data_IF_230649421921
#
_entry.id   IF_230649421921
#
_cell.length_a   1.000
_cell.length_b   1.000
_cell.length_c   1.000
_cell.angle_alpha   90.00
_cell.angle_beta   90.00
_cell.angle_gamma   90.00
#
_symmetry.space_group_name_H-M   'P 1'
#
loop_
_entity.id
_entity.type
_entity.pdbx_description
1 polymer ?
#
# COMPACT_ATOMS: atom_id res chain seq x y z
N UNK A 1 3.75 -30.23 -12.72
CA UNK A 1 5.02 -29.28 -11.40
C UNK A 1 5.41 -30.00 -9.88
N UNK A 2 6.68 -30.28 -9.73
CA UNK A 2 7.16 -30.91 -8.78
C UNK A 2 6.34 -30.58 -7.57
N UNK A 3 5.96 -31.10 -6.34
CA UNK A 3 5.90 -30.26 -5.46
C UNK A 3 7.54 -29.13 -4.56
N UNK A 4 8.07 -29.82 -4.67
CA UNK A 4 9.73 -29.64 -4.58
C UNK A 4 9.76 -27.96 -5.54
N UNK A 5 9.75 -28.19 -6.85
CA UNK A 5 9.62 -27.26 -7.59
C UNK A 5 8.96 -25.81 -7.38
N UNK A 6 7.25 -26.52 -6.60
CA UNK A 6 6.50 -25.20 -6.38
C UNK A 6 6.87 -24.35 -5.01
N UNK A 7 7.46 -25.67 -4.48
CA UNK A 7 7.59 -24.99 -2.37
C UNK A 7 8.77 -23.87 -2.54
N UNK A 8 9.91 -24.54 -3.73
CA UNK A 8 11.15 -23.29 -3.61
C UNK A 8 10.61 -22.04 -4.69
N UNK A 9 9.45 -21.89 -5.36
CA UNK A 9 9.63 -20.90 -5.74
C UNK A 9 8.30 -20.21 -5.06
N UNK A 10 7.37 -20.66 -4.59
CA UNK A 10 6.47 -19.58 -3.30
C UNK A 10 7.20 -19.31 -2.23
N UNK A 11 8.72 -20.37 -1.65
CA UNK A 11 9.70 -19.61 -0.58
C UNK A 11 10.25 -18.64 -1.19
N UNK A 12 10.75 -18.88 -2.38
CA UNK A 12 11.75 -17.53 -3.07
C UNK A 12 10.54 -16.11 -3.26
N UNK A 13 9.95 -16.28 -3.60
CA UNK A 13 8.82 -15.24 -4.41
C UNK A 13 8.13 -14.65 -2.85
N UNK A 14 8.29 -15.51 -1.59
CA UNK A 14 7.78 -14.86 -0.36
C UNK A 14 9.09 -14.35 0.31
N UNK A 15 9.96 -14.56 0.73
CA UNK A 15 11.01 -14.18 0.84
C UNK A 15 11.45 -12.86 0.50
N UNK A 16 11.53 -12.72 -1.45
CA UNK A 16 11.29 -11.10 -1.90
C UNK A 16 10.38 -10.46 -1.13
N UNK A 17 8.89 -10.92 -1.06
CA UNK A 17 7.75 -10.17 -0.81
C UNK A 17 8.34 -9.24 1.09
N UNK A 18 8.80 -10.47 1.56
CA UNK A 18 9.17 -10.14 3.05
C UNK A 18 10.13 -8.85 2.85
N UNK A 19 11.31 -9.43 2.55
CA UNK A 19 12.54 -8.04 2.23
C UNK A 19 11.64 -6.60 1.58
N UNK A 20 11.13 -6.97 1.07
CA UNK A 20 10.17 -5.69 -0.31
C UNK A 20 8.99 -4.73 0.86
N UNK A 21 8.37 -5.43 1.68
CA UNK A 21 7.74 -5.28 3.03
C UNK A 21 8.81 -4.73 3.90
N UNK A 22 10.02 -5.16 3.87
CA UNK A 22 10.49 -4.59 5.30
C UNK A 22 11.23 -3.03 4.70
N UNK A 23 11.38 -3.25 3.34
CA UNK A 23 12.19 -1.62 2.95
C UNK A 23 10.96 -0.62 2.92
N UNK A 24 9.90 -1.13 2.41
CA UNK A 24 9.04 -0.26 2.46
C UNK A 24 8.09 0.59 3.76
N UNK A 25 8.45 -0.57 4.88
CA UNK A 25 8.19 -0.35 6.08
C UNK A 25 9.38 0.83 6.96
N UNK A 26 10.33 0.50 6.79
CA UNK A 26 11.47 1.29 6.94
C UNK A 26 11.64 2.58 6.20
N UNK A 27 11.51 2.76 5.09
CA UNK A 27 11.62 4.00 3.84
C UNK A 27 10.19 4.56 4.18
N UNK A 28 9.07 4.42 4.12
CA UNK A 28 7.96 5.15 4.35
C UNK A 28 7.54 6.14 5.79
N UNK A 29 8.32 5.77 6.57
CA UNK A 29 8.51 6.03 8.17
C UNK A 29 9.89 7.40 7.81
N UNK A 30 10.05 7.90 7.08
CA UNK A 30 11.49 8.67 7.16
C UNK A 30 10.92 10.17 6.77
N UNK A 31 10.71 11.11 7.37
CA UNK A 31 9.98 12.56 6.51
C UNK A 31 10.45 12.87 5.87
N UNK A 32 11.52 12.92 5.24
CA UNK A 32 12.10 12.98 3.95
C UNK A 32 11.40 12.16 2.89
N UNK A 33 10.80 11.34 3.16
CA UNK A 33 10.22 10.58 1.95
C UNK A 33 8.73 10.94 1.68
N UNK A 34 8.52 11.77 2.63
CA UNK A 34 6.76 11.72 2.43
C UNK A 34 6.42 12.28 0.98
N UNK A 35 7.18 13.33 0.32
CA UNK A 35 6.92 13.56 -0.67
C UNK A 35 6.72 12.39 -1.84
N UNK A 36 7.42 11.54 -1.53
CA UNK A 36 7.40 9.99 -2.47
C UNK A 36 6.43 9.56 -1.97
N UNK A 37 6.06 8.86 -0.64
CA UNK A 37 4.93 8.15 -0.47
C UNK A 37 3.72 8.43 -0.21
N UNK A 38 3.23 9.70 0.31
CA UNK A 38 2.07 10.66 0.17
C UNK A 38 2.06 11.83 -1.00
N UNK A 39 2.43 11.75 -2.30
CA UNK A 39 2.32 13.17 -3.32
C UNK A 39 0.99 13.43 -3.30
N UNK A 40 0.54 12.57 -3.19
CA UNK A 40 -1.54 13.09 -3.46
C UNK A 40 -1.68 14.00 -2.64
N UNK A 41 -1.72 13.37 -1.48
CA UNK A 41 -2.12 13.90 -0.31
C UNK A 41 -1.50 15.94 0.14
N UNK A 42 -0.10 15.59 -0.04
CA UNK A 42 0.54 16.91 -0.08
C UNK A 42 0.49 17.58 -0.83
N UNK A 43 0.13 17.17 -2.44
CA UNK A 43 -0.91 18.54 -3.58
C UNK A 43 -2.30 19.13 -3.42
N UNK A 44 -2.74 18.09 -2.71
CA UNK A 44 -4.42 18.64 -2.02
C UNK A 44 -4.31 19.17 -0.88
N UNK A 45 -2.99 19.86 -0.32
CA UNK A 45 -2.62 20.48 1.31
C UNK A 45 -3.46 19.83 2.72
N UNK A 46 -3.21 18.59 2.01
CA UNK A 46 -3.74 17.70 3.23
C UNK A 46 -2.56 17.07 3.83
N UNK A 47 -2.08 16.69 5.68
CA UNK A 47 -1.22 15.90 6.08
C UNK A 47 -0.77 14.70 5.35
N UNK A 48 0.57 14.47 5.30
CA UNK A 48 1.26 13.08 4.78
C UNK A 48 0.39 12.14 5.29
N UNK A 49 0.20 12.08 6.74
CA UNK A 49 -0.03 10.68 7.33
C UNK A 49 -1.19 11.04 8.13
N UNK A 50 -2.22 10.06 8.22
CA UNK A 50 -3.53 10.21 9.05
C UNK A 50 -3.58 9.21 9.77
N UNK A 51 -3.95 9.31 10.68
CA UNK A 51 -4.14 8.52 12.21
C UNK A 51 -2.91 7.62 12.42
N UNK A 52 -2.91 6.42 13.20
CA UNK A 52 -2.24 5.55 13.84
C UNK A 52 -0.82 5.51 13.83
N UNK A 53 0.13 5.84 14.03
CA UNK A 53 1.74 5.25 13.78
C UNK A 53 1.62 4.26 14.61
N UNK A 54 2.68 3.11 13.32
CA UNK A 54 3.05 1.56 13.32
C UNK A 54 3.34 1.03 12.02
N UNK A 55 3.83 -0.10 11.92
CA UNK A 55 4.10 -0.64 11.09
C UNK A 55 2.56 -1.09 9.64
N UNK A 56 1.97 -1.32 10.38
CA UNK A 56 0.59 -2.18 9.68
C UNK A 56 -0.20 -0.58 9.42
N UNK A 57 -0.25 0.51 9.63
CA UNK A 57 -1.11 1.27 9.75
C UNK A 57 -1.66 1.50 8.54
N UNK A 58 -0.94 1.39 7.39
CA UNK A 58 -1.22 1.94 5.92
C UNK A 58 -2.14 0.24 5.57
N UNK A 59 -2.11 -1.02 6.29
CA UNK A 59 -2.67 -1.78 5.76
C UNK A 59 -4.52 -1.12 6.60
N UNK A 60 -4.63 -0.76 7.83
CA UNK A 60 -5.42 -0.30 8.01
C UNK A 60 -6.13 1.20 7.61
N UNK A 61 -5.40 1.84 7.31
CA UNK A 61 -5.79 2.82 6.06
C UNK A 61 -6.75 2.59 4.68
N UNK A 62 -5.30 1.58 4.26
CA UNK A 62 -6.32 0.55 2.46
C UNK A 62 -7.54 0.19 2.92
N UNK A 63 -7.64 -1.01 3.75
CA UNK A 63 -8.71 -1.37 4.24
C UNK A 63 -10.16 -0.54 4.68
N UNK A 64 -9.62 0.87 5.11
CA UNK A 64 -10.33 1.57 5.87
C UNK A 64 -11.07 2.50 5.13
N UNK A 65 -10.46 2.84 3.83
CA UNK A 65 -10.67 3.67 3.25
C UNK A 65 -12.56 3.48 2.09
N UNK A 66 -13.51 4.20 2.34
CA UNK A 66 -14.48 4.51 1.59
C UNK A 66 -14.44 4.71 0.43
N UNK A 67 -15.26 3.89 -0.51
CA UNK A 67 -15.28 4.16 -2.19
C UNK A 67 -15.74 5.99 -2.55
N UNK A 68 -16.40 6.62 -1.34
CA UNK A 68 -16.42 7.74 -1.67
C UNK A 68 -14.82 8.52 -1.59
N UNK A 69 -14.19 8.78 -0.51
CA UNK A 69 -12.90 8.94 -0.01
C UNK A 69 -12.34 8.56 -1.35
N UNK A 70 -12.31 7.12 -2.16
CA UNK A 70 -11.30 6.79 -3.31
C UNK A 70 -11.53 7.66 -4.30
N UNK A 71 -13.16 7.84 -4.84
CA UNK A 71 -13.52 8.80 -5.85
C UNK A 71 -12.95 10.49 -5.53
N UNK A 72 -12.99 10.76 -4.23
CA UNK A 72 -12.83 12.11 -4.02
C UNK A 72 -10.74 12.43 -4.06
N UNK A 73 -10.37 11.41 -4.01
CA UNK A 73 -8.57 11.24 -3.25
C UNK A 73 -8.02 10.95 -4.43
N UNK A 74 -8.57 9.86 -5.53
CA UNK A 74 -8.05 9.23 -6.42
C UNK A 74 -8.56 9.10 -8.04
N UNK A 75 -9.83 9.78 -7.96
CA UNK A 75 -11.19 9.91 -9.18
C UNK A 75 -11.57 8.42 -8.90
N UNK A 76 -12.75 8.54 -10.05
CA UNK A 76 -13.44 7.86 -10.38
C UNK A 76 -12.89 6.53 -11.00
N UNK A 77 -12.00 6.35 -12.14
CA UNK A 77 -11.25 5.28 -13.02
C UNK A 77 -10.65 4.59 -11.86
N UNK A 78 -9.94 5.26 -10.80
CA UNK A 78 -9.15 4.22 -9.55
C UNK A 78 -10.15 3.45 -9.24
N UNK A 79 -11.20 4.29 -8.66
CA UNK A 79 -12.68 3.23 -7.71
C UNK A 79 -13.09 2.05 -7.83
N UNK A 80 -13.22 2.71 -9.51
CA UNK A 80 -13.94 1.49 -10.49
C UNK A 80 -12.84 -0.26 -10.51
N UNK A 81 -11.52 0.76 -10.67
CA UNK A 81 -10.50 -0.68 -10.93
C UNK A 81 -10.41 -1.16 -9.43
N UNK A 82 -10.66 -0.57 -8.29
CA UNK A 82 -10.35 -0.91 -7.11
C UNK A 82 -11.70 -2.06 -6.87
N UNK A 83 -13.10 -2.04 -7.30
CA UNK A 83 -13.98 -2.28 -7.29
C UNK A 83 -14.06 -3.61 -8.18
N UNK A 84 -13.56 -3.75 -9.58
CA UNK A 84 -13.40 -4.59 -9.98
C UNK A 84 -12.45 -5.40 -9.69
N UNK A 85 -11.34 -5.23 -9.05
CA UNK A 85 -10.53 -6.26 -8.14
C UNK A 85 -10.62 -7.28 -7.10
N UNK A 86 -12.18 -6.15 -6.67
CA UNK A 86 -12.08 -6.89 -5.23
C UNK A 86 -13.97 -8.22 -5.65
N UNK A 87 -14.18 -7.82 -6.93
CA UNK A 87 -15.27 -8.96 -7.41
C UNK A 87 -15.23 -9.83 -8.22
#
# INVERSE_FOLDING_TARGET
>A
MDTSSFLTSLLTSFLIFVVLVLLFLYLSQRPGNEVVYFPNRILKGLEPREGARGPFAWVRGAFGASEQELVDLAGVDAAVYIVFLGS
#
